data_IF_603885759032
#
_entry.id   IF_603885759032
#
_cell.length_a   1.000
_cell.length_b   1.000
_cell.length_c   1.000
_cell.angle_alpha   90.00
_cell.angle_beta   90.00
_cell.angle_gamma   90.00
#
_symmetry.space_group_name_H-M   'P 1'
#
loop_
_entity.id
_entity.type
_entity.pdbx_description
1 polymer ?
#
# COMPACT_ATOMS: atom_id res chain seq x y z
N UNK A 1 -13.24 -10.50 12.33
CA UNK A 1 -13.24 -8.80 12.15
C UNK A 1 -13.84 -8.85 10.40
N UNK A 2 -14.66 -7.74 9.45
CA UNK A 2 -14.51 -7.77 8.71
C UNK A 2 -13.80 -6.65 8.22
N UNK A 3 -13.04 -6.71 6.93
CA UNK A 3 -11.83 -5.44 6.69
C UNK A 3 -12.37 -5.20 5.41
N UNK A 4 -12.52 -4.02 5.52
CA UNK A 4 -12.88 -3.31 3.70
C UNK A 4 -11.55 -2.82 3.47
N UNK A 5 -11.42 -2.76 2.25
CA UNK A 5 -10.07 -2.35 1.47
C UNK A 5 -10.18 -1.88 0.35
N UNK A 6 -9.69 -0.89 0.09
CA UNK A 6 -9.15 0.20 -0.86
C UNK A 6 -7.87 0.68 -1.43
N UNK A 7 -7.02 0.55 -2.55
CA UNK A 7 -6.12 1.26 -2.70
C UNK A 7 -6.03 1.89 -3.90
N UNK A 8 -5.30 3.03 -4.80
CA UNK A 8 -4.84 3.51 -5.90
C UNK A 8 -6.10 4.64 -6.38
N UNK A 9 -6.88 5.24 -5.23
CA UNK A 9 -8.13 5.91 -5.13
C UNK A 9 -7.90 7.15 -6.12
N UNK A 10 -6.25 7.70 -6.34
CA UNK A 10 -5.96 9.04 -6.80
C UNK A 10 -6.89 10.01 -6.94
N UNK A 11 -7.22 10.63 -5.73
CA UNK A 11 -8.13 11.84 -5.58
C UNK A 11 -7.76 12.97 -6.03
N UNK A 12 -6.22 13.18 -6.45
CA UNK A 12 -5.82 14.11 -7.17
C UNK A 12 -6.16 14.61 -8.68
N UNK A 13 -6.55 13.10 -9.53
CA UNK A 13 -7.34 13.63 -10.87
C UNK A 13 -8.75 14.06 -10.91
N UNK A 14 -9.36 14.08 -9.05
CA UNK A 14 -10.43 14.51 -9.38
C UNK A 14 -11.74 13.97 -8.37
N UNK A 15 -11.53 12.23 -8.99
CA UNK A 15 -12.37 11.35 -8.83
C UNK A 15 -12.72 11.10 -7.43
N UNK A 16 -13.42 10.30 -7.17
CA UNK A 16 -14.38 10.29 -5.73
C UNK A 16 -14.81 8.84 -5.61
N UNK A 17 -14.48 7.90 -5.82
CA UNK A 17 -14.45 6.81 -6.06
C UNK A 17 -14.99 5.69 -4.98
N UNK A 18 -14.48 6.46 -3.30
CA UNK A 18 -15.40 5.48 -2.19
C UNK A 18 -16.13 6.79 -1.49
N UNK A 19 -17.08 6.31 -1.27
CA UNK A 19 -18.49 7.29 0.00
C UNK A 19 -18.65 6.60 1.04
N UNK A 20 -18.74 7.80 2.39
CA UNK A 20 -18.89 6.95 3.98
C UNK A 20 -20.00 5.74 3.53
N UNK A 21 -21.35 6.38 3.05
CA UNK A 21 -22.15 5.50 2.56
C UNK A 21 -21.66 4.19 2.01
N UNK A 22 -20.47 4.23 1.43
CA UNK A 22 -19.92 2.50 1.37
C UNK A 22 -19.07 1.62 1.90
N UNK A 23 -18.48 2.69 3.35
CA UNK A 23 -18.20 1.90 4.15
C UNK A 23 -19.25 0.74 5.24
N UNK A 24 -18.42 -0.38 5.18
CA UNK A 24 -19.59 -1.47 5.76
C UNK A 24 -18.75 -2.42 7.06
N UNK A 25 -17.44 -2.38 6.83
CA UNK A 25 -16.84 -3.24 7.50
C UNK A 25 -16.41 -3.05 8.98
N UNK A 26 -15.84 -3.60 10.06
CA UNK A 26 -15.14 -2.90 11.18
C UNK A 26 -14.04 -1.95 11.32
N UNK A 27 -13.07 -2.29 10.31
CA UNK A 27 -11.81 -1.58 9.64
C UNK A 27 -12.27 -1.18 8.10
N UNK A 28 -11.65 -0.31 8.06
CA UNK A 28 -11.21 0.24 6.15
C UNK A 28 -9.57 0.45 6.55
N UNK A 29 -9.10 -0.40 5.49
CA UNK A 29 -7.97 -0.61 5.00
C UNK A 29 -7.47 0.03 3.19
N UNK A 30 -6.67 1.22 3.66
CA UNK A 30 -6.20 1.91 2.20
C UNK A 30 -5.02 1.88 2.53
N UNK A 31 -4.56 1.01 0.82
CA UNK A 31 -3.32 0.54 0.79
C UNK A 31 -2.35 1.48 -0.48
N UNK A 32 -2.29 2.47 0.06
CA UNK A 32 -1.93 3.63 -0.52
C UNK A 32 -2.28 4.42 -1.99
N UNK A 33 -1.63 5.09 -2.58
CA UNK A 33 -2.09 6.30 -3.47
C UNK A 33 -3.40 6.70 -3.24
N UNK A 34 -3.91 7.08 -2.22
CA UNK A 34 -5.04 7.72 -1.68
C UNK A 34 -5.14 9.15 -2.46
N UNK A 35 -3.80 9.98 -2.42
CA UNK A 35 -4.02 11.59 -2.98
C UNK A 35 -2.28 11.88 -2.88
N UNK A 36 -2.27 12.55 -3.82
CA UNK A 36 -0.63 13.03 -4.26
C UNK A 36 -0.21 14.22 -3.34
N UNK A 37 -1.66 14.93 -2.25
CA UNK A 37 -0.79 15.84 -1.30
C UNK A 37 -1.53 15.82 -0.36
N UNK A 38 -0.26 15.99 1.19
CA UNK A 38 -1.57 15.99 2.38
C UNK A 38 -2.83 16.49 2.52
N UNK A 39 -3.01 17.48 2.21
CA UNK A 39 -4.59 18.71 2.57
C UNK A 39 -5.41 17.70 1.31
N UNK A 40 -5.36 17.02 0.43
CA UNK A 40 -6.25 16.07 -0.22
C UNK A 40 -6.73 14.91 0.47
N UNK A 41 -5.59 14.46 1.21
CA UNK A 41 -5.86 13.24 1.90
C UNK A 41 -6.85 13.61 3.32
N UNK A 42 -6.27 14.63 4.06
CA UNK A 42 -7.23 15.24 4.83
C UNK A 42 -8.78 15.67 4.44
N UNK A 43 -9.18 16.48 3.54
CA UNK A 43 -10.26 16.42 2.97
C UNK A 43 -10.98 14.95 2.64
N UNK A 44 -10.38 14.04 1.58
CA UNK A 44 -11.39 12.82 1.94
C UNK A 44 -11.30 12.36 3.26
N UNK A 45 -10.41 12.35 4.20
CA UNK A 45 -10.74 11.87 5.34
C UNK A 45 -11.95 12.25 5.99
N UNK A 46 -11.90 13.43 5.98
CA UNK A 46 -13.47 14.50 6.36
C UNK A 46 -14.64 13.48 5.63
N UNK A 47 -14.26 13.36 4.40
CA UNK A 47 -16.05 12.55 3.75
C UNK A 47 -15.97 11.46 4.18
N UNK A 48 -15.08 10.82 4.72
CA UNK A 48 -15.14 9.31 4.99
C UNK A 48 -15.38 8.74 6.25
N UNK A 49 -15.08 10.19 7.12
CA UNK A 49 -14.96 9.78 8.53
C UNK A 49 -16.48 9.43 8.97
N UNK A 50 -15.84 8.30 10.12
CA UNK A 50 -17.27 7.86 11.46
C UNK A 50 -16.60 7.18 11.81
N UNK A 51 -17.15 5.93 12.64
CA UNK A 51 -16.45 5.54 14.26
C UNK A 51 -15.61 4.36 13.87
N UNK A 52 -15.89 3.97 12.33
CA UNK A 52 -14.61 2.90 11.62
C UNK A 52 -13.56 3.38 11.60
N UNK A 53 -12.88 1.87 12.41
CA UNK A 53 -11.21 2.72 12.39
C UNK A 53 -10.71 3.20 10.69
N UNK A 54 -9.37 3.91 10.21
CA UNK A 54 -9.60 3.83 9.45
C UNK A 54 -7.55 3.51 8.79
N UNK A 55 -6.98 2.30 8.40
CA UNK A 55 -5.60 2.09 8.43
C UNK A 55 -5.02 2.33 7.03
N UNK A 56 -3.99 3.67 6.96
CA UNK A 56 -3.43 3.73 5.96
C UNK A 56 -2.06 3.57 5.50
N UNK A 57 -1.25 3.39 4.49
CA UNK A 57 0.03 3.05 4.20
C UNK A 57 -0.30 4.19 3.51
N UNK A 58 1.11 5.02 2.67
CA UNK A 58 1.40 5.40 1.99
C UNK A 58 1.39 4.87 0.39
N UNK A 59 0.95 5.69 -0.84
CA UNK A 59 1.81 4.63 -2.18
C UNK A 59 2.67 5.95 -2.62
N UNK A 60 3.14 5.29 -3.59
CA UNK A 60 4.50 5.98 -4.34
C UNK A 60 3.78 7.72 -4.54
N UNK A 61 2.31 7.71 -5.18
CA UNK A 61 2.10 8.91 -5.34
C UNK A 61 2.01 10.21 -4.06
N UNK A 62 1.90 9.59 -3.14
CA UNK A 62 2.19 10.27 -2.05
C UNK A 62 3.32 10.98 -1.50
N UNK A 63 4.79 10.78 -2.41
CA UNK A 63 6.27 11.30 -2.38
C UNK A 63 5.92 11.87 -3.79
N UNK A 64 5.44 12.05 -4.57
CA UNK A 64 5.72 13.07 -5.93
C UNK A 64 5.13 15.09 -5.55
N UNK A 65 6.83 15.03 -6.17
CA UNK A 65 6.55 16.88 -5.74
C UNK A 65 7.45 16.85 -4.26
N UNK A 66 7.48 16.17 -3.67
CA UNK A 66 7.93 16.06 -2.41
C UNK A 66 9.32 15.33 -1.99
N UNK A 67 9.98 15.61 -0.66
CA UNK A 67 11.18 14.92 -1.04
C UNK A 67 11.38 13.48 -0.22
N UNK A 68 11.50 12.70 -0.47
CA UNK A 68 11.79 11.15 0.10
C UNK A 68 11.54 10.59 1.41
N UNK A 69 12.61 11.23 2.39
CA UNK A 69 12.66 11.68 3.63
C UNK A 69 11.74 11.97 4.91
N UNK A 70 11.11 12.99 3.92
CA UNK A 70 9.99 13.88 4.62
C UNK A 70 8.65 13.44 4.74
N UNK A 71 8.30 13.17 3.93
CA UNK A 71 6.52 12.99 3.24
C UNK A 71 5.97 12.08 4.55
N UNK A 72 6.48 11.21 5.17
CA UNK A 72 5.61 10.32 5.99
C UNK A 72 5.11 11.38 7.23
N UNK A 73 6.09 12.41 7.42
CA UNK A 73 5.71 13.55 8.81
C UNK A 73 4.59 14.66 8.53
N UNK A 74 4.95 14.85 6.74
CA UNK A 74 3.92 15.65 6.54
C UNK A 74 2.20 15.30 6.17
N UNK A 75 2.05 13.51 6.49
CA UNK A 75 0.83 12.84 5.69
C UNK A 75 0.76 12.58 7.92
N UNK A 76 1.34 12.30 8.37
CA UNK A 76 0.79 11.92 9.69
C UNK A 76 0.62 13.60 10.50
N UNK A 77 1.05 14.99 10.25
CA UNK A 77 0.24 16.08 10.53
C UNK A 77 -0.62 16.56 10.02
N UNK A 78 -1.16 16.25 8.66
CA UNK A 78 -2.52 15.89 8.09
C UNK A 78 -3.37 15.16 8.60
N UNK A 79 -3.19 13.94 9.23
CA UNK A 79 -3.99 12.98 10.11
C UNK A 79 -4.15 13.33 11.64
N UNK A 80 -3.40 14.45 11.95
CA UNK A 80 -3.65 14.43 13.68
C UNK A 80 -4.77 14.81 13.96
N UNK A 81 -5.85 15.75 13.12
CA UNK A 81 -7.40 15.87 13.53
C UNK A 81 -8.45 14.62 13.69
N UNK A 82 -7.58 13.45 13.01
CA UNK A 82 -8.39 12.36 13.28
C UNK A 82 -8.36 11.03 13.90
N UNK A 83 -8.65 11.28 14.69
CA UNK A 83 -8.37 10.13 15.96
C UNK A 83 -8.53 8.59 15.60
N UNK A 84 -8.95 8.38 14.47
CA UNK A 84 -9.85 6.92 13.99
C UNK A 84 -8.86 6.24 12.65
N UNK A 85 -7.55 7.59 12.61
CA UNK A 85 -7.30 7.03 11.27
C UNK A 85 -5.27 7.10 11.73
N UNK A 86 -4.68 5.98 11.44
CA UNK A 86 -3.74 5.53 11.91
C UNK A 86 -2.89 5.43 10.59
N UNK A 87 -1.74 6.09 10.23
CA UNK A 87 -1.16 6.25 9.24
C UNK A 87 0.08 5.10 9.87
N UNK A 88 0.13 3.72 8.99
CA UNK A 88 0.78 2.83 9.08
C UNK A 88 2.37 2.79 7.98
N UNK A 89 3.38 3.40 8.33
CA UNK A 89 4.78 3.51 7.82
C UNK A 89 6.19 3.01 8.83
N UNK A 90 5.89 1.71 8.47
CA UNK A 90 6.77 0.46 9.41
C UNK A 90 5.97 1.02 10.71
N UNK A 91 5.05 0.37 11.30
CA UNK A 91 3.91 0.53 12.21
C UNK A 91 3.07 -0.53 12.24
N UNK A 92 2.53 -1.12 13.62
CA UNK A 92 2.03 -1.67 13.90
C UNK A 92 0.89 -1.22 14.72
N UNK A 93 -0.37 -1.80 14.73
CA UNK A 93 -1.56 -1.48 14.80
C UNK A 93 -1.95 -2.60 15.39
N UNK A 94 -2.83 -2.45 16.89
CA UNK A 94 -4.06 -3.86 17.25
C UNK A 94 -5.27 -3.24 16.94
N UNK A 95 -6.17 -3.84 16.57
CA UNK A 95 -7.68 -3.78 16.44
C UNK A 95 -8.44 -4.55 17.04
N UNK A 96 -9.24 -4.60 17.74
CA UNK A 96 -10.10 -5.72 18.22
C UNK A 96 -9.63 -7.00 18.19
N UNK A 97 -8.00 -7.18 18.68
CA UNK A 97 -7.23 -8.20 18.54
C UNK A 97 -6.83 -8.91 17.61
N UNK A 98 -6.80 -8.14 16.19
CA UNK A 98 -6.21 -8.62 15.03
C UNK A 98 -4.79 -7.05 14.99
N UNK A 99 -4.10 -7.84 14.65
CA UNK A 99 -2.35 -6.73 14.45
C UNK A 99 -2.37 -6.57 13.02
N UNK A 100 -2.60 -5.60 12.64
CA UNK A 100 -1.84 -5.11 11.62
C UNK A 100 -0.51 -4.40 11.40
N UNK A 101 0.27 -4.89 10.48
CA UNK A 101 1.29 -4.24 10.20
C UNK A 101 1.34 -3.74 8.59
N UNK A 102 2.05 -2.66 8.70
CA UNK A 102 1.75 -1.82 7.84
C UNK A 102 3.32 -0.51 7.00
N UNK A 103 3.13 -0.75 5.83
CA UNK A 103 4.31 -0.25 4.99
C UNK A 103 4.59 0.27 3.75
N UNK A 104 4.70 1.00 2.99
CA UNK A 104 4.57 1.25 1.91
C UNK A 104 5.33 0.17 0.83
N UNK A 105 6.21 -0.39 1.92
CA UNK A 105 7.49 -1.66 1.19
C UNK A 105 7.86 -1.42 0.59
N UNK A 106 8.08 -0.65 -0.74
CA UNK A 106 8.36 -0.43 -2.09
C UNK A 106 8.97 -1.45 -2.82
N UNK A 107 10.36 -1.73 -3.17
CA UNK A 107 10.91 -2.88 -4.24
C UNK A 107 12.38 -2.81 -3.65
N UNK A 108 13.00 -4.06 -4.21
CA UNK A 108 14.28 -3.89 -4.43
C UNK A 108 14.75 -4.00 -6.11
N UNK A 109 13.95 -4.26 -7.53
CA UNK A 109 13.94 -3.99 -7.91
C UNK A 109 14.42 -5.80 -8.86
N UNK A 110 14.19 -6.69 -8.20
CA UNK A 110 14.97 -7.94 -7.88
C UNK A 110 16.32 -8.44 -7.99
N UNK A 111 16.47 -7.66 -6.55
CA UNK A 111 17.89 -7.28 -6.12
C UNK A 111 18.91 -7.19 -7.43
N UNK A 112 18.39 -5.45 -7.74
CA UNK A 112 18.84 -4.55 -8.08
C UNK A 112 18.55 -5.26 -10.11
N UNK A 113 18.23 -6.07 -10.37
CA UNK A 113 18.48 -6.30 -11.76
C UNK A 113 18.18 -5.41 -12.68
N UNK A 114 16.28 -4.95 -12.32
CA UNK A 114 15.57 -4.13 -13.09
C UNK A 114 15.95 -2.60 -12.72
N UNK A 115 16.51 -2.30 -11.52
CA UNK A 115 16.83 -1.45 -10.87
C UNK A 115 17.02 0.16 -11.72
N UNK A 116 18.01 -0.15 -13.09
CA UNK A 116 18.37 0.94 -13.98
C UNK A 116 17.39 1.42 -15.02
N UNK A 117 16.54 0.06 -15.28
CA UNK A 117 15.62 -0.11 -16.36
C UNK A 117 14.02 0.44 -15.86
N UNK A 118 14.08 0.44 -14.22
CA UNK A 118 13.18 0.68 -13.65
C UNK A 118 13.08 2.62 -13.41
N UNK A 119 14.49 2.94 -13.01
CA UNK A 119 14.63 4.32 -13.03
C UNK A 119 14.73 5.15 -14.16
N UNK A 120 14.38 4.34 -15.59
CA UNK A 120 14.19 4.95 -16.59
C UNK A 120 12.97 5.40 -17.16
N UNK A 121 11.95 4.08 -16.60
CA UNK A 121 10.76 4.03 -17.19
C UNK A 121 9.65 4.50 -15.68
N UNK A 122 10.04 4.62 -14.42
CA UNK A 122 9.13 4.85 -13.70
C UNK A 122 8.70 6.83 -13.50
N UNK A 123 7.66 6.77 -13.80
CA UNK A 123 7.90 8.45 -12.98
C UNK A 123 7.88 8.71 -11.42
N UNK A 124 8.37 8.02 -10.61
CA UNK A 124 9.00 8.10 -9.12
C UNK A 124 10.16 8.43 -9.30
N UNK A 125 11.41 8.49 -9.93
CA UNK A 125 12.49 9.11 -10.44
C UNK A 125 12.68 10.41 -11.17
N UNK A 126 11.62 10.61 -11.46
CA UNK A 126 11.33 11.98 -11.80
C UNK A 126 10.63 13.05 -11.18
N UNK A 127 9.47 12.41 -10.61
CA UNK A 127 8.73 13.37 -9.64
C UNK A 127 9.07 13.60 -7.78
N UNK A 128 9.66 12.06 -7.55
CA UNK A 128 10.48 12.34 -6.40
C UNK A 128 12.01 12.89 -5.96
N UNK A 129 12.25 13.78 -4.88
CA UNK A 129 13.37 13.91 -4.59
C UNK A 129 14.14 13.35 -3.73
N UNK A 130 15.85 13.50 -3.31
CA UNK A 130 16.17 13.13 -2.45
C UNK A 130 17.03 14.34 -1.44
N UNK A 131 17.30 14.81 -0.72
CA UNK A 131 18.30 16.10 -0.45
C UNK A 131 18.92 16.77 -1.67
N UNK A 132 17.57 16.94 -2.13
CA UNK A 132 17.54 17.89 -3.26
C UNK A 132 18.08 17.19 -4.77
N UNK A 133 17.91 16.29 -5.22
CA UNK A 133 18.34 15.04 -6.40
C UNK A 133 17.26 14.48 -6.68
N UNK A 134 17.10 14.16 -7.76
CA UNK A 134 16.59 13.37 -8.22
C UNK A 134 16.21 11.98 -7.39
N UNK A 135 15.24 10.88 -6.96
CA UNK A 135 15.08 9.60 -6.00
C UNK A 135 15.98 8.51 -7.66
N UNK A 136 16.56 7.70 -6.74
CA UNK A 136 17.27 6.82 -7.64
C UNK A 136 16.49 5.18 -7.09
N UNK A 137 16.84 4.45 -7.89
CA UNK A 137 16.43 3.13 -7.60
C UNK A 137 17.20 2.64 -6.38
N UNK A 138 18.31 3.03 -6.03
CA UNK A 138 19.33 2.61 -4.96
C UNK A 138 18.41 3.13 -3.69
N UNK A 139 17.75 4.07 -3.38
CA UNK A 139 17.64 4.64 -2.34
C UNK A 139 16.05 4.05 -1.71
N UNK A 140 15.57 3.49 -3.33
CA UNK A 140 14.09 2.68 -3.04
C UNK A 140 14.30 1.37 -2.96
N UNK A 141 15.51 0.87 -2.86
CA UNK A 141 15.70 -0.46 -2.84
C UNK A 141 16.05 -0.33 -1.12
N UNK A 142 16.94 0.82 -0.99
CA UNK A 142 17.37 0.88 0.73
C UNK A 142 16.24 1.08 1.37
N UNK A 143 15.06 1.70 0.87
CA UNK A 143 13.82 1.89 2.00
C UNK A 143 13.19 0.55 1.97
N UNK A 144 12.87 -0.08 0.75
CA UNK A 144 12.25 -1.12 0.87
C UNK A 144 13.39 -2.45 1.62
N UNK A 145 14.38 -2.45 1.78
CA UNK A 145 15.46 -3.61 2.84
C UNK A 145 15.22 -2.85 4.28
N UNK A 146 14.95 -1.71 4.92
CA UNK A 146 14.48 -1.67 5.86
C UNK A 146 13.13 -1.64 6.29
N UNK A 147 12.12 -1.10 5.50
CA UNK A 147 10.98 -1.68 6.02
C UNK A 147 10.44 -3.08 5.78
N UNK A 148 11.12 -3.74 5.25
CA UNK A 148 11.21 -5.47 4.68
C UNK A 148 11.95 -6.32 6.59
N UNK A 149 13.23 -5.69 6.81
CA UNK A 149 13.98 -5.81 7.87
C UNK A 149 12.56 -5.93 9.45
N UNK A 150 12.03 -4.87 8.99
CA UNK A 150 11.03 -4.18 10.64
C UNK A 150 10.28 -5.03 10.40
N UNK A 151 9.50 -5.20 9.53
CA UNK A 151 8.09 -6.58 8.91
C UNK A 151 8.77 -7.67 9.51
N UNK A 152 9.86 -8.17 9.16
CA UNK A 152 10.52 -9.65 9.35
C UNK A 152 10.53 -9.68 11.15
N UNK A 153 10.94 -8.40 11.76
CA UNK A 153 10.93 -8.35 13.35
C UNK A 153 9.63 -8.58 13.90
N UNK A 154 8.78 -8.02 13.40
CA UNK A 154 7.36 -7.57 14.21
C UNK A 154 6.82 -9.19 13.44
N UNK A 155 7.02 -10.26 12.74
CA UNK A 155 6.41 -11.28 12.18
C UNK A 155 6.57 -12.50 13.34
N UNK A 156 8.33 -12.23 13.55
CA UNK A 156 9.00 -13.20 14.59
C UNK A 156 8.50 -12.94 15.30
N UNK A 157 7.63 -11.43 16.20
CA UNK A 157 6.89 -11.67 17.44
C UNK A 157 6.07 -12.33 17.26
N UNK A 158 5.77 -13.26 18.82
CA UNK A 158 4.26 -13.78 18.73
C UNK A 158 3.31 -13.41 18.86
N UNK A 159 1.78 -13.19 18.37
CA UNK A 159 0.83 -12.86 18.76
C UNK A 159 -0.33 -13.77 18.40
N UNK A 160 -1.05 -13.36 19.35
CA UNK A 160 -2.11 -14.32 20.12
C UNK A 160 -3.24 -14.39 18.92
N UNK A 161 -3.38 -13.43 18.06
CA UNK A 161 -4.27 -13.12 17.04
C UNK A 161 -3.85 -13.30 16.12
N UNK A 162 -5.04 -13.36 14.71
CA UNK A 162 -4.09 -13.24 13.34
C UNK A 162 -3.67 -11.83 13.35
N UNK A 163 -2.51 -12.22 12.04
CA UNK A 163 -1.98 -10.81 11.79
C UNK A 163 -1.95 -10.57 10.06
N UNK A 164 -2.63 -9.23 9.85
CA UNK A 164 -2.86 -8.69 8.32
C UNK A 164 -1.61 -7.75 8.17
N UNK A 165 -1.28 -8.18 6.96
CA UNK A 165 0.26 -6.86 6.40
C UNK A 165 -0.44 -6.25 5.45
N UNK A 166 -0.52 -4.81 5.87
CA UNK A 166 -0.98 -4.07 4.58
C UNK A 166 0.40 -3.24 3.92
N UNK A 167 0.69 -3.14 2.55
CA UNK A 167 1.25 -2.77 1.93
C UNK A 167 1.00 -1.96 0.78
N UNK A 168 1.76 -0.99 0.09
CA UNK A 168 1.40 -0.53 -1.07
C UNK A 168 1.66 -1.15 -2.27
N UNK A 169 3.26 -1.41 -2.41
CA UNK A 169 3.91 -2.39 -3.17
C UNK A 169 3.35 -3.67 -3.16
N UNK A 170 3.06 -4.63 -3.87
CA UNK A 170 3.21 -5.93 -4.29
C UNK A 170 3.93 -6.93 -3.84
N UNK A 171 3.81 -8.09 -2.84
CA UNK A 171 4.56 -8.87 -2.14
C UNK A 171 4.76 -10.20 -3.26
N UNK A 172 3.99 -10.37 -4.35
CA UNK A 172 4.31 -11.58 -5.13
C UNK A 172 4.34 -10.95 -6.56
N UNK A 173 5.00 -11.99 -7.56
CA UNK A 173 4.29 -11.79 -9.05
C UNK A 173 3.16 -12.81 -9.46
N UNK A 174 2.57 -12.92 -8.68
CA UNK A 174 1.14 -13.47 -8.72
C UNK A 174 0.17 -12.56 -8.84
N UNK A 175 0.58 -11.18 -8.01
CA UNK A 175 -0.16 -9.88 -8.27
C UNK A 175 0.00 -9.34 -9.72
N UNK A 176 1.29 -9.93 -10.32
CA UNK A 176 1.98 -8.82 -11.71
C UNK A 176 0.39 -9.71 -12.62
N UNK A 177 0.21 -8.32 -13.49
CA UNK A 177 -1.11 -9.08 -14.35
C UNK A 177 -0.57 -9.59 -15.48
N UNK A 178 -0.92 -10.74 -16.50
CA UNK A 178 -0.10 -11.30 -17.23
C UNK A 178 0.18 -10.53 -18.62
N UNK A 179 -0.50 -9.19 -18.57
CA UNK A 179 -0.17 -8.68 -19.65
C UNK A 179 1.08 -7.93 -19.72
N UNK A 180 1.85 -7.48 -18.64
CA UNK A 180 3.11 -7.29 -18.19
C UNK A 180 4.35 -8.35 -17.76
N UNK A 181 3.88 -9.37 -17.72
CA UNK A 181 4.47 -10.87 -17.63
C UNK A 181 6.10 -10.38 -18.53
N UNK A 182 7.08 -10.31 -17.90
CA UNK A 182 8.38 -10.26 -18.90
C UNK A 182 8.78 -8.79 -18.88
N UNK A 183 7.94 -7.60 -18.45
CA UNK A 183 8.17 -5.91 -18.86
C UNK A 183 9.84 -6.17 -18.11
N UNK A 184 10.60 -5.01 -18.36
CA UNK A 184 11.80 -4.69 -18.00
C UNK A 184 11.84 -3.91 -16.78
N UNK A 185 10.25 -3.67 -16.02
CA UNK A 185 10.11 -2.84 -14.79
C UNK A 185 9.44 -3.20 -14.43
N UNK A 186 9.06 -4.81 -14.32
CA UNK A 186 8.25 -5.65 -13.12
C UNK A 186 8.28 -5.73 -11.89
N UNK A 187 10.15 -5.41 -11.87
CA UNK A 187 10.65 -5.05 -10.11
C UNK A 187 10.53 -4.33 -9.79
N UNK A 188 9.62 -2.52 -10.53
CA UNK A 188 8.98 -1.87 -9.45
C UNK A 188 7.81 -1.68 -9.11
N UNK A 189 7.01 -3.07 -9.24
CA UNK A 189 5.18 -3.35 -9.20
C UNK A 189 5.63 -3.78 -8.05
N UNK A 190 6.26 -5.50 -8.32
CA UNK A 190 6.56 -6.62 -6.80
C UNK A 190 7.96 -6.45 -6.43
N UNK A 191 7.53 -7.26 -5.14
CA UNK A 191 9.15 -8.01 -4.83
C UNK A 191 8.25 -9.76 -4.90
N UNK A 192 9.47 -10.36 -4.55
CA UNK A 192 9.31 -11.94 -4.37
C UNK A 192 9.49 -12.30 -3.52
N UNK A 193 8.52 -12.13 -2.08
CA UNK A 193 8.26 -12.48 -1.03
C UNK A 193 7.53 -13.70 -0.45
N UNK A 194 7.30 -14.62 -1.39
CA UNK A 194 6.22 -15.54 -1.55
C UNK A 194 7.44 -16.51 0.00
N UNK A 195 8.33 -16.90 -0.02
CA UNK A 195 8.92 -17.52 1.06
C UNK A 195 8.99 -17.01 2.53
N UNK A 196 8.77 -15.37 2.62
CA UNK A 196 8.38 -14.98 3.96
C UNK A 196 7.08 -15.19 4.28
N UNK A 197 6.13 -15.38 2.86
CA UNK A 197 4.84 -15.56 3.87
C UNK A 197 4.11 -16.71 4.04
N UNK A 198 5.09 -17.77 3.38
CA UNK A 198 4.99 -19.55 3.79
C UNK A 198 5.59 -19.52 5.19
N UNK A 199 6.64 -18.70 5.33
CA UNK A 199 7.05 -18.91 6.60
C UNK A 199 6.52 -18.73 7.67
N UNK A 200 5.88 -17.30 7.68
CA UNK A 200 5.50 -16.80 8.67
C UNK A 200 3.93 -16.65 8.72
N UNK A 201 3.24 -17.03 7.50
CA UNK A 201 1.58 -17.30 7.62
C UNK A 201 0.78 -16.18 8.10
N UNK A 202 1.03 -15.36 7.78
CA UNK A 202 -0.05 -13.96 7.96
C UNK A 202 -1.45 -14.07 7.52
N UNK A 203 -2.06 -14.02 8.41
CA UNK A 203 -4.27 -14.69 7.93
C UNK A 203 -4.09 -13.60 6.43
N UNK A 204 -3.43 -12.72 6.45
CA UNK A 204 -4.37 -11.80 5.01
C UNK A 204 -2.91 -10.67 4.38
N UNK A 205 -2.92 -10.78 3.52
CA UNK A 205 -1.89 -9.49 2.82
C UNK A 205 -2.78 -8.75 1.89
N UNK A 206 -2.69 -7.52 2.35
CA UNK A 206 -3.74 -6.60 1.56
C UNK A 206 -2.72 -5.51 0.76
N UNK A 207 -2.51 -4.87 -0.53
CA UNK A 207 -1.85 -4.40 -1.06
C UNK A 207 -2.34 -3.59 -2.34
N UNK A 208 -1.64 -2.49 -2.99
CA UNK A 208 -2.00 -2.01 -4.64
C UNK A 208 -1.12 -1.77 -5.23
N UNK A 209 -1.15 -0.84 -5.97
CA UNK A 209 0.16 -0.55 -6.96
C UNK A 209 -0.16 -1.25 -8.17
N UNK A 210 -0.72 -2.38 -8.42
CA UNK A 210 -1.08 -2.58 -9.79
C UNK A 210 -1.61 -2.50 -10.53
N UNK A 211 -3.03 -1.53 -10.55
CA UNK A 211 -3.99 -1.01 -10.90
C UNK A 211 -5.13 -2.21 -11.19
N UNK A 212 -4.66 -3.55 -11.04
CA UNK A 212 -5.76 -4.72 -11.50
C UNK A 212 -5.85 -5.62 -10.15
N UNK A 213 -7.26 -5.95 -9.72
CA UNK A 213 -7.81 -6.88 -8.89
C UNK A 213 -6.97 -8.12 -8.92
N UNK A 214 -6.66 -8.20 -7.69
CA UNK A 214 -6.49 -9.71 -7.24
C UNK A 214 -7.20 -10.57 -6.02
N UNK A 215 -6.81 -12.00 -6.05
CA UNK A 215 -7.33 -12.03 -4.77
C UNK A 215 -6.83 -14.05 -4.85
N UNK A 216 -5.85 -14.34 -4.33
CA UNK A 216 -4.71 -15.49 -4.31
C UNK A 216 -4.43 -15.64 -2.64
N UNK A 217 -3.99 -17.83 -2.73
CA UNK A 217 -3.31 -17.66 -1.63
C UNK A 217 -2.01 -17.99 -1.67
N UNK A 218 -1.31 -17.73 -0.93
CA UNK A 218 0.14 -18.50 -0.57
C UNK A 218 0.24 -18.77 0.07
N UNK A 219 0.34 -20.20 0.64
CA UNK A 219 0.57 -21.24 1.66
C UNK A 219 -1.01 -21.30 2.02
N UNK A 220 -1.21 -20.74 3.48
CA UNK A 220 -2.18 -20.41 4.30
C UNK A 220 -2.25 -18.90 4.33
N UNK A 221 -1.96 -17.42 3.88
CA UNK A 221 -2.15 -16.32 3.23
C UNK A 221 -3.24 -16.12 1.96
N UNK A 222 -4.11 -15.30 2.61
CA UNK A 222 -4.71 -14.85 1.46
C UNK A 222 -4.14 -13.33 0.86
N UNK A 223 -4.27 -13.26 -0.24
CA UNK A 223 -3.57 -11.94 -0.64
C UNK A 223 -4.66 -11.59 -1.63
N UNK A 224 -4.46 -9.59 -1.62
CA UNK A 224 -5.80 -9.29 -2.10
C UNK A 224 -5.40 -7.88 -2.56
N UNK A 225 -5.99 -7.30 -3.69
CA UNK A 225 -6.04 -5.65 -3.98
C UNK A 225 -7.20 -5.84 -4.57
N UNK A 226 -7.33 -4.02 -4.01
CA UNK A 226 -8.52 -3.82 -4.75
C UNK A 226 -8.36 -2.12 -5.50
N UNK A 227 -7.86 -1.90 -6.14
CA UNK A 227 -7.41 -0.69 -7.11
C UNK A 227 -8.59 -0.35 -7.45
N UNK A 228 -8.61 1.39 -7.79
CA UNK A 228 -9.42 1.69 -8.46
C UNK A 228 -8.48 2.58 -9.75
N UNK A 229 -7.55 2.66 -9.67
CA UNK A 229 -6.69 3.75 -10.55
C UNK A 229 -7.04 4.74 -11.23
N UNK A 230 -6.35 5.34 -12.40
CA UNK A 230 -6.94 6.64 -13.31
C UNK A 230 -8.13 6.50 -13.71
N UNK A 231 -9.08 7.46 -12.88
CA UNK A 231 -10.18 7.95 -13.94
C UNK A 231 -10.29 8.40 -15.07
N UNK A 232 -10.73 7.74 -15.96
CA UNK A 232 -10.78 7.95 -17.53
C UNK A 232 -9.68 7.63 -18.00
N UNK A 233 -8.58 6.64 -17.58
CA UNK A 233 -7.06 6.63 -18.27
C UNK A 233 -7.17 5.20 -18.29
N UNK A 234 -6.88 4.45 -16.95
CA UNK A 234 -6.70 3.44 -16.17
C UNK A 234 -7.75 3.09 -15.43
N UNK A 235 -8.97 2.76 -15.56
CA UNK A 235 -9.81 2.49 -14.82
C UNK A 235 -9.83 1.00 -14.40
N UNK A 236 -10.02 0.56 -13.17
CA UNK A 236 -10.02 -1.04 -12.82
C UNK A 236 -11.32 -0.96 -13.22
N UNK A 237 -11.84 -2.59 -14.09
CA UNK A 237 -13.06 -2.49 -14.18
C UNK A 237 -13.67 -3.78 -13.26
N UNK A 238 -12.92 -4.10 -12.35
CA UNK A 238 -13.12 -5.32 -11.33
C UNK A 238 -13.44 -4.62 -9.52
N UNK A 239 -13.24 -3.06 -10.29
CA UNK A 239 -13.52 -2.33 -8.87
C UNK A 239 -14.69 -2.14 -8.12
N UNK A 240 -14.83 -2.99 -6.80
CA UNK A 240 -15.73 -2.63 -5.46
C UNK A 240 -15.58 -2.05 -4.88
N UNK A 241 -16.10 -0.52 -4.19
CA UNK A 241 -16.25 0.07 -3.25
C UNK A 241 -16.24 -0.47 -1.92
N UNK A 242 -17.04 -1.70 -2.06
CA UNK A 242 -17.63 -2.19 -0.86
C UNK A 242 -16.79 -3.84 -0.54
N UNK A 243 -15.77 -4.14 -1.38
CA UNK A 243 -14.99 -5.03 -1.17
C UNK A 243 -14.48 -5.34 -0.08
N UNK A 244 -14.73 -6.69 0.79
CA UNK A 244 -14.40 -7.05 1.42
C UNK A 244 -13.79 -8.47 1.97
N UNK A 245 -12.76 -8.59 3.31
CA UNK A 245 -12.42 -10.40 3.56
C UNK A 245 -13.03 -9.69 5.04
N UNK A 246 -13.23 -11.34 5.64
CA UNK A 246 -13.16 -11.61 6.90
C UNK A 246 -12.09 -12.18 7.89
N UNK A 247 -11.56 -11.74 8.66
CA UNK A 247 -10.20 -12.35 9.36
C UNK A 247 -10.92 -12.80 11.15
N UNK A 248 -10.48 -13.77 11.72
CA UNK A 248 -10.37 -14.10 12.71
C UNK A 248 -11.63 -15.26 12.90
#
# INVERSE_FOLDING_TARGET
MKIQYASDLHIEFGSRPLRKSDIKGDVLVLAGDIAGKPEQLAQSLRLLSGDVPILYVMGNHEFFGHDFALDPEHYRKAIEGFPHVYLLEDRMVIIQGVRFLGCTLWTDFFGGVQGPSSERGMNDFEYITLDGRNLRWTDVADRHWRSLAWLREELETPFPGPTVIVTHHAPSALSNPPQFAGSPISGAFYSNLDTLIEDTKPALWIHGHVHDSCDYVIGQTRVVCNPFGYEGIETNVDWDPRAMVEVG
#
